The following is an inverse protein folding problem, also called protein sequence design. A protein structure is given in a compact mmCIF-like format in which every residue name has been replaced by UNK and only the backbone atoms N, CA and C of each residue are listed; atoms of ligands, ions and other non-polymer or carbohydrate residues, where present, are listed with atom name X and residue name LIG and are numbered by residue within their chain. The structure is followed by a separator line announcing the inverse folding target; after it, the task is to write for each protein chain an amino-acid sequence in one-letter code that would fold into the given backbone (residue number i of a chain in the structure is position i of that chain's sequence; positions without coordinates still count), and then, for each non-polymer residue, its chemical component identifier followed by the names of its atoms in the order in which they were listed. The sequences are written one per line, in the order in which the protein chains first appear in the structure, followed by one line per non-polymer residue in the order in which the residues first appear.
data_IF_777901449697
#
_entry.id   IF_777901449697
#
_cell.length_a   1.000
_cell.length_b   1.000
_cell.length_c   1.000
_cell.angle_alpha   90.00
_cell.angle_beta   90.00
_cell.angle_gamma   90.00
#
_symmetry.space_group_name_H-M   'P 1'
#
loop_
_entity.id
_entity.type
_entity.pdbx_description
1 polymer ?
#
# COMPACT_ATOMS: atom_id res chain seq x y z
N UNK A 1 -3.12 -20.83 16.00
CA UNK A 1 -2.43 -20.01 14.87
C UNK A 1 -1.68 -19.37 14.71
N UNK A 2 -0.67 -19.42 14.81
CA UNK A 2 0.72 -18.88 15.25
C UNK A 2 1.21 -17.51 14.20
N UNK A 3 0.34 -16.63 14.82
CA UNK A 3 0.78 -15.03 14.51
C UNK A 3 2.31 -15.41 14.58
N UNK A 4 3.36 -15.03 13.23
CA UNK A 4 4.15 -14.47 13.57
C UNK A 4 3.95 -13.01 13.75
N UNK A 5 3.93 -12.39 14.42
CA UNK A 5 4.06 -10.97 14.95
C UNK A 5 5.83 -10.68 14.60
N UNK A 6 5.93 -10.16 13.59
CA UNK A 6 7.30 -9.75 13.35
C UNK A 6 7.13 -8.23 14.21
N UNK A 7 8.30 -8.28 14.53
CA UNK A 7 8.67 -7.17 15.04
C UNK A 7 8.45 -5.47 14.07
N UNK A 8 7.58 -4.78 14.86
CA UNK A 8 7.28 -3.44 14.03
C UNK A 8 8.63 -2.81 13.86
N UNK A 9 8.69 -2.11 12.86
CA UNK A 9 10.14 -1.30 12.36
C UNK A 9 9.83 -0.04 12.69
N UNK A 10 10.86 0.93 12.83
CA UNK A 10 10.55 2.22 13.27
C UNK A 10 9.85 2.72 12.47
N UNK A 11 9.98 2.52 11.01
CA UNK A 11 9.26 2.75 9.48
C UNK A 11 7.72 2.61 10.29
N UNK A 12 7.00 1.18 10.52
CA UNK A 12 5.83 0.85 10.67
C UNK A 12 5.31 1.90 11.83
N UNK A 13 5.96 2.04 12.93
CA UNK A 13 6.20 2.94 13.88
C UNK A 13 5.57 4.14 13.46
N UNK A 14 6.42 4.95 12.52
CA UNK A 14 6.32 6.41 12.06
C UNK A 14 4.98 6.53 11.09
N UNK A 15 4.55 5.40 10.12
CA UNK A 15 3.01 5.08 9.72
C UNK A 15 2.23 5.02 10.51
N UNK A 16 2.10 4.15 11.84
CA UNK A 16 1.01 4.05 13.05
C UNK A 16 1.05 5.06 13.53
N UNK A 17 1.81 6.16 13.87
CA UNK A 17 1.44 7.74 13.85
C UNK A 17 1.32 8.73 13.01
N UNK A 18 1.22 8.57 11.52
CA UNK A 18 1.13 9.04 10.30
C UNK A 18 -0.89 8.92 10.67
N UNK A 19 -1.20 7.32 10.77
CA UNK A 19 -2.38 6.72 11.18
C UNK A 19 -2.95 7.68 12.03
N UNK A 20 -2.68 7.43 12.96
CA UNK A 20 -2.85 7.99 14.67
C UNK A 20 -3.44 9.64 14.48
N UNK A 21 -2.41 10.31 13.84
CA UNK A 21 -2.23 11.84 13.46
C UNK A 21 -3.78 11.97 12.41
N UNK A 22 -4.20 10.89 12.11
CA UNK A 22 -5.36 11.19 10.63
C UNK A 22 -6.61 10.85 11.72
N UNK A 23 -6.45 10.74 12.77
CA UNK A 23 -7.68 9.91 14.17
C UNK A 23 -8.21 8.49 13.64
N UNK A 24 -7.11 7.24 13.01
CA UNK A 24 -7.36 6.34 13.34
C UNK A 24 -6.71 5.71 14.68
N UNK A 25 -7.31 4.65 15.31
CA UNK A 25 -6.95 4.00 16.91
C UNK A 25 -5.80 3.32 16.47
N UNK A 26 -5.06 3.41 17.82
CA UNK A 26 -2.87 2.36 17.43
C UNK A 26 -3.54 0.84 17.11
N UNK A 27 -4.59 0.55 17.57
CA UNK A 27 -4.87 -0.90 17.50
C UNK A 27 -5.55 -0.79 15.76
N UNK A 28 -6.11 -0.55 15.35
CA UNK A 28 -6.85 -0.28 14.22
C UNK A 28 -5.53 -0.03 13.44
N UNK A 29 -4.57 1.02 13.43
CA UNK A 29 -3.62 1.32 12.75
C UNK A 29 -2.66 0.30 12.60
N UNK A 30 -2.37 -0.62 13.73
CA UNK A 30 -1.17 -1.49 13.37
C UNK A 30 -1.90 -2.83 13.13
N UNK A 31 -3.13 -3.18 12.86
CA UNK A 31 -3.98 -4.19 12.67
C UNK A 31 -3.79 -4.35 10.66
N UNK A 32 -3.87 -2.83 10.27
CA UNK A 32 -3.87 -2.43 9.05
C UNK A 32 -2.36 -2.25 8.53
N UNK A 33 -1.66 -1.52 9.10
CA UNK A 33 -0.08 -2.00 8.79
C UNK A 33 0.24 -2.86 8.53
N UNK A 34 0.09 -4.27 9.79
CA UNK A 34 0.06 -5.61 9.49
C UNK A 34 -0.38 -6.65 8.44
N UNK A 35 -1.76 -6.23 7.81
CA UNK A 35 -2.47 -7.15 6.89
C UNK A 35 -2.24 -6.20 5.53
N UNK A 36 -1.24 -5.10 6.00
CA UNK A 36 -1.03 -4.00 4.38
C UNK A 36 0.53 -4.41 3.80
N UNK A 37 1.45 -4.60 4.50
CA UNK A 37 2.27 -4.79 4.67
C UNK A 37 3.21 -5.70 4.38
N UNK A 38 2.65 -6.83 5.51
CA UNK A 38 3.48 -7.98 6.09
C UNK A 38 2.44 -9.29 5.37
N UNK A 39 1.36 -8.64 4.90
CA UNK A 39 0.06 -10.05 4.37
C UNK A 39 0.52 -9.84 2.58
N UNK A 40 1.34 -10.96 2.51
CA UNK A 40 1.81 -11.59 0.90
C UNK A 40 0.66 -11.97 0.38
N UNK A 41 0.31 -11.38 -0.88
CA UNK A 41 -0.44 -11.83 -1.76
C UNK A 41 0.26 -12.96 -2.90
N UNK A 42 -0.71 -14.13 -3.75
CA UNK A 42 -0.21 -14.67 -4.57
C UNK A 42 0.97 -13.88 -5.89
N UNK A 43 0.92 -12.89 -6.21
CA UNK A 43 1.47 -12.18 -7.22
C UNK A 43 3.23 -12.15 -6.29
N UNK A 44 2.61 -11.81 -5.48
CA UNK A 44 4.21 -11.59 -4.53
C UNK A 44 5.15 -12.83 -4.05
N UNK A 45 4.26 -13.75 -3.98
CA UNK A 45 5.03 -14.74 -3.91
C UNK A 45 5.71 -15.64 -5.64
N UNK A 46 5.09 -15.59 -6.45
CA UNK A 46 5.22 -14.98 -7.99
C UNK A 46 6.71 -14.63 -8.32
N UNK A 47 6.67 -13.50 -7.47
CA UNK A 47 8.01 -12.23 -7.62
C UNK A 47 9.27 -12.84 -6.98
N UNK A 48 9.14 -13.38 -5.94
CA UNK A 48 9.82 -14.10 -4.71
C UNK A 48 10.34 -15.66 -5.63
N UNK A 49 9.34 -16.36 -6.40
CA UNK A 49 9.79 -17.36 -6.88
C UNK A 49 10.60 -17.08 -8.13
N UNK A 50 10.32 -15.95 -8.84
CA UNK A 50 11.23 -15.51 -9.88
C UNK A 50 12.71 -14.46 -10.02
N UNK A 51 12.76 -14.85 -9.08
CA UNK A 51 14.00 -13.76 -7.99
C UNK A 51 14.75 -15.14 -7.44
N UNK A 52 13.96 -16.23 -6.88
CA UNK A 52 14.95 -17.43 -6.40
C UNK A 52 15.77 -17.98 -7.71
N UNK A 53 15.26 -18.08 -8.64
CA UNK A 53 15.24 -19.04 -9.80
C UNK A 53 15.94 -18.42 -10.83
N UNK A 54 16.34 -16.70 -11.14
CA UNK A 54 17.35 -16.21 -11.41
C UNK A 54 18.94 -15.55 -10.71
N UNK A 55 18.70 -16.09 -9.35
CA UNK A 55 19.47 -15.70 -8.53
C UNK A 55 19.79 -16.35 -7.21
N UNK A 56 18.95 -17.57 -7.18
CA UNK A 56 19.19 -18.41 -5.64
C UNK A 56 18.70 -18.43 -4.95
N UNK A 57 18.54 -18.94 -3.87
CA UNK A 57 17.56 -19.06 -2.83
C UNK A 57 17.99 -18.36 -2.03
N UNK A 58 19.11 -18.06 -2.19
CA UNK A 58 20.10 -16.96 -1.09
C UNK A 58 19.56 -15.73 -1.08
N UNK A 59 18.69 -15.15 -2.07
CA UNK A 59 18.07 -14.29 -2.70
C UNK A 59 16.37 -13.71 -2.01
N UNK A 60 16.27 -15.10 -1.28
CA UNK A 60 14.51 -14.95 -0.72
C UNK A 60 14.22 -13.71 0.17
N UNK A 61 15.01 -13.91 1.10
CA UNK A 61 15.04 -13.02 2.12
C UNK A 61 15.09 -11.26 1.58
N UNK A 62 16.23 -11.05 0.69
CA UNK A 62 16.53 -9.86 0.16
C UNK A 62 15.00 -9.50 -0.75
N UNK A 63 14.37 -10.47 -1.30
CA UNK A 63 13.02 -10.31 -2.13
C UNK A 63 12.08 -9.96 -0.97
N UNK A 64 11.79 -10.60 -0.45
CA UNK A 64 10.88 -10.42 0.99
C UNK A 64 10.99 -8.74 1.76
N UNK A 65 12.23 -8.65 1.76
CA UNK A 65 12.29 -7.17 2.49
C UNK A 65 12.10 -5.92 1.22
N UNK A 66 11.90 -6.13 0.45
CA UNK A 66 12.33 -5.50 -1.33
C UNK A 66 10.63 -5.30 -1.51
N UNK A 67 9.66 -6.39 -1.25
CA UNK A 67 8.43 -6.66 -0.99
C UNK A 67 7.68 -5.69 0.01
N UNK A 68 8.50 -5.50 0.92
CA UNK A 68 7.47 -4.99 2.15
C UNK A 68 8.14 -3.77 2.40
N UNK A 69 9.33 -2.89 1.76
CA UNK A 69 9.80 -1.73 1.40
C UNK A 69 8.99 -1.15 0.21
N UNK A 70 8.63 -1.99 -0.95
CA UNK A 70 7.43 -1.08 -1.75
C UNK A 70 5.74 -1.41 -1.13
N UNK A 71 5.54 -1.80 -0.37
CA UNK A 71 4.43 -2.23 0.45
C UNK A 71 4.29 -0.93 1.75
N UNK A 72 5.21 -0.88 2.09
CA UNK A 72 4.81 0.66 2.99
C UNK A 72 5.32 1.89 2.11
N UNK A 73 5.79 2.17 1.42
CA UNK A 73 5.56 3.56 0.41
C UNK A 73 4.58 3.35 -0.10
N UNK A 74 3.74 2.40 -0.57
CA UNK A 74 2.09 2.19 -0.97
C UNK A 74 1.57 2.58 0.30
N UNK A 75 1.69 2.13 1.19
CA UNK A 75 1.12 2.59 2.17
C UNK A 75 1.00 3.79 2.67
N UNK A 76 2.09 4.44 3.09
CA UNK A 76 2.43 5.93 2.82
C UNK A 76 1.89 6.64 2.20
N UNK A 77 2.05 6.45 0.86
CA UNK A 77 1.44 6.82 -0.64
C UNK A 77 0.10 7.17 -0.33
N UNK A 78 -0.81 6.28 0.03
CA UNK A 78 -2.29 5.89 0.49
C UNK A 78 -2.69 7.04 1.43
N UNK A 79 -1.87 6.55 2.50
CA UNK A 79 -2.22 7.98 4.06
C UNK A 79 -2.07 9.21 3.70
N UNK A 80 -1.20 9.66 2.95
CA UNK A 80 -0.96 10.94 2.41
C UNK A 80 -1.76 11.30 1.25
N UNK A 81 -2.50 10.43 0.43
CA UNK A 81 -3.49 10.70 -0.83
C UNK A 81 -4.62 11.20 0.13
N UNK A 82 -5.16 10.00 1.37
CA UNK A 82 -6.24 9.65 2.36
C UNK A 82 -6.45 11.47 3.25
N UNK A 83 -5.24 12.20 3.79
CA UNK A 83 -5.22 13.52 4.30
C UNK A 83 -5.45 14.47 3.52
N UNK A 84 -4.59 14.50 1.94
CA UNK A 84 -5.09 14.97 1.19
C UNK A 84 -6.51 16.11 1.00
N UNK A 85 -7.15 14.06 0.77
CA UNK A 85 -8.61 14.48 0.15
C UNK A 85 -9.66 15.17 1.56
N UNK A 86 -9.38 14.61 2.89
CA UNK A 86 -9.29 15.05 4.07
C UNK A 86 -9.23 16.83 3.85
N UNK A 87 -8.18 17.12 3.80
CA UNK A 87 -7.50 18.93 3.58
C UNK A 87 -8.40 19.71 2.19
N UNK A 88 -8.46 18.88 1.50
CA UNK A 88 -8.79 20.03 0.47
C UNK A 88 -10.13 19.07 -0.39
N UNK A 89 -11.47 19.15 0.17
CA UNK A 89 -12.90 18.21 -0.10
C UNK A 89 -12.98 19.45 -1.66
N UNK A 90 -12.82 20.29 -2.33
CA UNK A 90 -13.24 20.78 -3.44
C UNK A 90 -11.75 19.76 -4.61
N UNK A 91 -10.98 18.88 -4.38
CA UNK A 91 -10.31 17.76 -5.90
C UNK A 91 -11.38 16.87 -6.00
N UNK A 92 -12.38 16.43 -5.31
CA UNK A 92 -13.04 15.92 -5.46
C UNK A 92 -14.62 16.05 -6.25
N UNK A 93 -14.87 17.41 -6.45
CA UNK A 93 -15.76 17.21 -7.13
C UNK A 93 -15.31 17.96 -8.61
N UNK A 94 -14.27 18.07 -9.11
CA UNK A 94 -13.80 17.79 -10.46
C UNK A 94 -13.72 16.60 -11.21
N UNK A 95 -12.79 15.84 -10.55
CA UNK A 95 -13.30 14.49 -11.02
C UNK A 95 -13.94 13.66 -12.08
N UNK A 96 -14.90 13.71 -10.74
CA UNK A 96 -16.47 13.44 -11.53
C UNK A 96 -16.66 13.96 -12.61
N UNK A 97 -16.28 15.26 -13.15
CA UNK A 97 -16.92 15.92 -13.97
C UNK A 97 -15.81 15.84 -15.17
N UNK A 98 -14.45 15.30 -15.24
CA UNK A 98 -13.37 15.32 -16.34
C UNK A 98 -13.53 14.08 -16.51
N UNK A 99 -14.16 12.99 -16.09
CA UNK A 99 -14.31 11.72 -16.60
C UNK A 99 -15.40 11.39 -17.74
N UNK A 100 -15.91 12.71 -18.48
CA UNK A 100 -16.64 12.50 -19.52
C UNK A 100 -16.04 12.77 -20.90
N UNK A 101 -14.59 13.08 -20.89
CA UNK A 101 -14.29 13.16 -21.88
C UNK A 101 -13.86 11.89 -23.60
N UNK A 102 -13.90 10.37 -22.71
CA UNK A 102 -13.68 9.67 -23.83
C UNK A 102 -15.02 8.96 -24.01
N UNK A 103 -16.34 9.38 -23.41
CA UNK A 103 -17.97 8.69 -23.49
C UNK A 103 -18.10 8.96 -24.88
N UNK A 104 -17.82 10.33 -25.71
CA UNK A 104 -18.41 10.89 -26.74
C UNK A 104 -17.61 10.89 -28.27
N UNK A 105 -16.53 10.45 -28.40
CA UNK A 105 -16.20 9.85 -29.78
C UNK A 105 -16.59 8.73 -30.55
N UNK A 106 -17.15 8.00 -29.80
CA UNK A 106 -17.86 6.89 -30.33
C UNK A 106 -18.95 6.51 -30.96
N UNK A 107 -19.83 7.58 -31.21
CA UNK A 107 -20.82 7.77 -32.16
C UNK A 107 -21.00 8.44 -33.24
N UNK A 108 -20.32 8.23 -34.10
CA UNK A 108 -20.63 9.24 -35.50
C UNK A 108 -19.77 7.99 -36.70
N UNK A 109 -20.58 7.10 -37.18
CA UNK A 109 -20.23 6.34 -38.47
C UNK A 109 -21.54 6.42 -39.51
#
# INVERSE_FOLDING_TARGET
MNETHRELTREDNELIQLMINNGETRDKATSKIHSSIYSLKQSDFSTIASVCESNGEEYKEQALQNIFKLNREKCKRLILAKKAKIDNPKILKEVDKTFSWSASVQRKR
#
